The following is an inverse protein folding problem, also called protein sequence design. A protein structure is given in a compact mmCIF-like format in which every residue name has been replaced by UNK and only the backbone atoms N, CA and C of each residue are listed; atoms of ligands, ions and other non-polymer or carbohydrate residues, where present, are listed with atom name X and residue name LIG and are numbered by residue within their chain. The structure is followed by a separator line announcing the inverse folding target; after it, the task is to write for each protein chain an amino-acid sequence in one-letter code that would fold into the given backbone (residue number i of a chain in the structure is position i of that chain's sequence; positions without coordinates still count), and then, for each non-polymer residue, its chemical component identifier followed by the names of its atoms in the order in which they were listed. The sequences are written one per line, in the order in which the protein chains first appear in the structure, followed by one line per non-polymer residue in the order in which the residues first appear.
data_IF_516333972677
#
_entry.id   IF_516333972677
#
_cell.length_a   1.000
_cell.length_b   1.000
_cell.length_c   1.000
_cell.angle_alpha   90.00
_cell.angle_beta   90.00
_cell.angle_gamma   90.00
#
_symmetry.space_group_name_H-M   'P 1'
#
loop_
_entity.id
_entity.type
_entity.pdbx_description
1 polymer ?
#
# COMPACT_ATOMS: atom_id res chain seq x y z
N UNK A 1 0.42 -25.50 -25.42
CA UNK A 1 -0.25 -25.82 -24.23
C UNK A 1 0.30 -26.79 -23.53
N UNK A 2 0.91 -27.93 -24.03
CA UNK A 2 2.12 -29.30 -23.62
C UNK A 2 3.19 -28.72 -22.82
N UNK A 3 3.63 -27.66 -23.01
CA UNK A 3 5.23 -27.57 -22.27
C UNK A 3 4.73 -26.37 -21.03
N UNK A 4 3.61 -25.49 -21.78
CA UNK A 4 3.49 -24.08 -20.67
C UNK A 4 2.39 -24.55 -19.40
N UNK A 5 1.06 -24.92 -19.94
CA UNK A 5 0.06 -25.57 -19.13
C UNK A 5 0.69 -26.61 -17.33
N UNK A 6 2.05 -27.94 -18.06
CA UNK A 6 1.96 -28.33 -17.12
C UNK A 6 3.36 -27.69 -16.22
N UNK A 7 3.39 -26.49 -16.07
CA UNK A 7 4.97 -25.77 -15.81
C UNK A 7 4.13 -24.72 -14.39
N UNK A 8 2.77 -24.50 -14.89
CA UNK A 8 2.07 -23.73 -14.01
C UNK A 8 2.41 -24.14 -12.39
N UNK A 9 1.64 -23.47 -11.33
CA UNK A 9 1.24 -23.49 -10.17
C UNK A 9 -0.04 -23.27 -10.25
N UNK A 10 -0.98 -23.85 -9.90
CA UNK A 10 -2.27 -23.63 -10.28
C UNK A 10 -2.67 -23.19 -9.10
N UNK A 11 -2.96 -20.86 -8.84
CA UNK A 11 -3.46 -20.68 -7.94
C UNK A 11 -4.98 -20.98 -7.39
N UNK A 12 -5.68 -21.41 -8.50
CA UNK A 12 -7.09 -21.38 -8.26
C UNK A 12 -8.00 -22.85 -8.06
N UNK A 13 -6.66 -23.81 -7.93
CA UNK A 13 -6.85 -25.10 -7.32
C UNK A 13 -7.45 -24.81 -5.67
N UNK A 14 -8.40 -25.93 -5.75
CA UNK A 14 -9.41 -25.83 -4.86
C UNK A 14 -8.30 -26.35 -3.16
N UNK A 15 -7.72 -27.00 -3.94
CA UNK A 15 -6.22 -27.67 -2.91
C UNK A 15 -4.81 -27.22 -3.08
N UNK A 16 -5.15 -25.56 -3.44
CA UNK A 16 -3.89 -24.79 -3.18
C UNK A 16 -4.34 -23.89 -1.75
N UNK A 17 -3.57 -24.16 -0.53
CA UNK A 17 -3.33 -23.57 0.38
C UNK A 17 -2.21 -22.51 0.65
N UNK A 18 -1.48 -22.47 -0.31
CA UNK A 18 -0.26 -21.88 -0.25
C UNK A 18 -0.14 -20.06 -0.39
N UNK A 19 0.22 -19.49 -0.10
CA UNK A 19 0.51 -17.77 0.25
C UNK A 19 -0.78 -17.17 0.05
N UNK A 20 -1.12 -15.60 -0.40
CA UNK A 20 -1.80 -14.71 0.27
C UNK A 20 -2.58 -15.12 -1.23
N UNK A 21 -3.76 -15.13 -1.68
CA UNK A 21 -4.89 -15.81 -2.57
C UNK A 21 -4.86 -14.60 -3.59
N UNK A 22 -4.76 -15.11 -4.72
CA UNK A 22 -5.06 -13.98 -6.29
C UNK A 22 -6.79 -14.41 -6.49
N UNK A 23 -7.72 -13.99 -6.11
CA UNK A 23 -9.09 -14.08 -7.34
C UNK A 23 -9.04 -13.11 -8.52
N UNK A 24 -9.45 -14.16 -9.46
CA UNK A 24 -10.14 -13.66 -10.80
C UNK A 24 -11.77 -13.60 -11.00
N UNK A 25 -12.36 -12.88 -11.66
CA UNK A 25 -14.22 -12.67 -12.08
C UNK A 25 -13.69 -13.09 -13.54
N UNK A 26 -14.62 -13.66 -14.28
CA UNK A 26 -15.36 -13.76 -15.52
C UNK A 26 -15.26 -12.42 -15.95
N UNK A 27 -16.30 -11.42 -15.36
CA UNK A 27 -16.20 -9.78 -16.17
C UNK A 27 -14.51 -9.50 -15.96
N UNK A 28 -13.65 -9.54 -15.07
CA UNK A 28 -12.72 -9.20 -14.77
C UNK A 28 -10.99 -9.44 -15.75
N UNK A 29 -11.59 -10.89 -15.99
CA UNK A 29 -10.74 -11.33 -17.78
C UNK A 29 -11.13 -10.94 -18.80
N UNK A 30 -12.60 -10.92 -19.22
CA UNK A 30 -13.01 -10.08 -20.20
C UNK A 30 -12.47 -8.79 -20.06
N UNK A 31 -12.66 -8.35 -19.90
CA UNK A 31 -12.25 -6.66 -19.24
C UNK A 31 -10.66 -6.67 -19.73
N UNK A 32 -9.86 -7.24 -18.73
CA UNK A 32 -8.07 -7.42 -19.42
C UNK A 32 -8.43 -7.73 -21.01
N UNK A 33 -8.76 -8.52 -21.00
CA UNK A 33 -8.74 -9.53 -22.91
C UNK A 33 -9.01 -8.09 -23.64
N UNK A 34 -10.38 -7.13 -23.41
CA UNK A 34 -10.78 -6.38 -24.24
C UNK A 34 -9.52 -4.88 -24.05
N UNK A 35 -9.33 -4.33 -22.93
CA UNK A 35 -8.23 -3.88 -22.73
C UNK A 35 -6.94 -3.87 -23.66
N UNK A 36 -6.11 -5.25 -23.37
CA UNK A 36 -5.35 -5.68 -24.37
C UNK A 36 -5.67 -5.72 -25.82
N UNK A 37 -6.76 -6.09 -25.91
CA UNK A 37 -7.07 -5.97 -27.84
C UNK A 37 -7.23 -4.97 -28.41
N UNK A 38 -7.10 -4.03 -27.35
CA UNK A 38 -7.55 -2.40 -27.92
C UNK A 38 -6.35 -1.67 -27.61
N UNK A 39 -5.21 -2.05 -27.17
CA UNK A 39 -4.16 -1.32 -26.75
C UNK A 39 -4.07 -0.44 -26.27
N UNK A 40 -5.16 0.31 -25.23
CA UNK A 40 -5.13 1.55 -24.09
C UNK A 40 -4.18 1.25 -23.39
N UNK A 41 -3.02 2.65 -23.55
CA UNK A 41 -2.57 3.25 -22.67
C UNK A 41 -2.87 4.04 -21.52
N UNK A 42 -3.13 3.19 -20.19
CA UNK A 42 -3.39 4.58 -18.88
C UNK A 42 -2.87 4.90 -18.89
N UNK A 43 -1.24 5.60 -19.22
CA UNK A 43 -0.45 6.39 -18.62
C UNK A 43 -0.83 7.54 -18.09
N UNK A 44 -1.49 8.39 -18.78
CA UNK A 44 -2.21 9.34 -18.26
C UNK A 44 -3.34 10.04 -18.94
N UNK A 45 -4.05 10.59 -18.62
CA UNK A 45 -5.43 11.37 -19.22
C UNK A 45 -5.52 11.45 -20.69
N UNK A 46 -4.58 12.26 -21.37
CA UNK A 46 -4.55 12.17 -22.51
C UNK A 46 -4.00 11.40 -23.76
N UNK A 47 -3.23 10.30 -23.14
CA UNK A 47 -2.80 9.25 -23.40
C UNK A 47 -4.11 8.42 -23.54
N UNK A 48 -5.18 7.67 -22.50
CA UNK A 48 -6.48 6.99 -22.73
C UNK A 48 -7.68 7.90 -21.50
N UNK A 49 -8.07 8.62 -22.03
CA UNK A 49 -9.34 9.25 -21.30
C UNK A 49 -9.92 8.48 -20.52
N UNK A 50 -10.73 7.48 -20.79
CA UNK A 50 -11.70 6.26 -21.00
C UNK A 50 -11.24 5.87 -19.53
N UNK A 51 -9.66 5.33 -19.16
CA UNK A 51 -9.18 4.43 -18.42
C UNK A 51 -8.90 5.43 -17.19
N UNK A 52 -8.61 6.86 -17.49
CA UNK A 52 -8.21 7.48 -16.62
C UNK A 52 -9.76 8.17 -16.06
N UNK A 53 -10.77 8.33 -16.35
CA UNK A 53 -12.10 8.92 -16.13
C UNK A 53 -12.77 6.99 -15.45
N UNK A 54 -12.41 6.09 -15.59
CA UNK A 54 -12.92 5.28 -15.05
C UNK A 54 -11.90 4.75 -13.71
N UNK A 55 -11.07 4.90 -13.79
CA UNK A 55 -9.96 4.72 -12.59
C UNK A 55 -10.32 5.54 -11.44
N UNK A 56 -10.69 7.28 -11.74
CA UNK A 56 -11.24 7.79 -10.93
C UNK A 56 -12.17 7.69 -10.66
N UNK A 57 -13.25 7.41 -11.14
CA UNK A 57 -14.62 6.88 -10.53
C UNK A 57 -15.04 5.54 -9.65
N UNK A 58 -13.74 4.61 -9.88
CA UNK A 58 -13.64 3.32 -9.32
C UNK A 58 -13.05 3.88 -7.88
N UNK A 59 -12.22 4.51 -8.17
CA UNK A 59 -11.33 5.37 -6.24
C UNK A 59 -12.63 6.11 -5.99
N UNK A 60 -13.25 6.09 -6.34
CA UNK A 60 -14.24 7.48 -5.72
C UNK A 60 -15.71 6.46 -4.96
N UNK A 61 -15.29 5.56 -5.33
CA UNK A 61 -16.19 4.18 -5.00
C UNK A 61 -15.71 3.66 -3.67
N UNK A 62 -14.28 3.53 -4.15
CA UNK A 62 -13.29 2.90 -2.70
C UNK A 62 -13.46 3.70 -1.69
N UNK A 63 -13.80 5.01 -1.87
CA UNK A 63 -13.47 5.90 -0.78
C UNK A 63 -14.81 6.07 0.08
N UNK A 64 -16.41 5.57 -0.63
CA UNK A 64 -17.09 5.10 -0.13
C UNK A 64 -17.48 3.96 0.88
N UNK A 65 -16.77 2.88 0.01
CA UNK A 65 -16.85 1.56 0.42
C UNK A 65 -15.93 1.32 1.33
N UNK A 66 -14.70 1.91 1.71
CA UNK A 66 -13.97 2.08 3.11
C UNK A 66 -13.88 2.80 3.82
N UNK A 67 -15.04 3.89 4.12
CA UNK A 67 -15.59 5.09 5.23
C UNK A 67 -14.37 6.07 5.01
N UNK A 68 -13.95 6.57 4.08
CA UNK A 68 -12.62 7.05 3.55
C UNK A 68 -13.19 8.89 4.05
N UNK A 69 -12.09 9.70 4.82
CA UNK A 69 -12.86 11.05 4.79
C UNK A 69 -13.01 11.93 2.89
N UNK A 70 -14.21 12.66 2.68
CA UNK A 70 -14.43 12.79 1.17
C UNK A 70 -13.39 13.76 0.84
N UNK A 71 -12.31 13.92 1.56
CA UNK A 71 -11.50 14.98 1.06
C UNK A 71 -10.61 14.06 0.07
N UNK A 72 -10.76 12.82 -0.10
CA UNK A 72 -9.95 11.71 -0.99
C UNK A 72 -10.86 11.83 -2.10
N UNK A 73 -11.99 11.91 -2.47
CA UNK A 73 -12.60 11.61 -3.63
C UNK A 73 -12.38 13.14 -4.80
N UNK A 74 -12.11 12.56 -6.26
CA UNK A 74 -11.92 13.27 -7.06
C UNK A 74 -12.36 14.82 -7.58
N UNK A 75 -13.78 14.48 -7.09
CA UNK A 75 -14.61 16.09 -6.62
C UNK A 75 -13.53 17.46 -5.62
N UNK A 76 -12.81 16.86 -4.83
CA UNK A 76 -12.16 17.19 -3.36
C UNK A 76 -10.88 17.85 -4.07
N UNK A 77 -10.26 17.92 -2.58
CA UNK A 77 -8.92 18.41 -3.02
C UNK A 77 -7.75 17.01 -3.09
N UNK A 78 -8.11 16.12 -2.56
CA UNK A 78 -7.83 14.52 -2.68
C UNK A 78 -7.89 13.65 -4.31
N UNK A 79 -6.97 12.30 -4.25
CA UNK A 79 -7.70 11.72 -5.68
C UNK A 79 -7.00 10.16 -4.49
N UNK A 80 -7.21 9.14 -5.85
CA UNK A 80 -6.19 8.01 -5.88
C UNK A 80 -5.25 7.55 -7.32
N UNK A 81 -4.72 6.68 -6.80
CA UNK A 81 -4.12 6.18 -8.72
C UNK A 81 -4.27 4.74 -8.29
N UNK A 82 -4.23 3.99 -9.01
CA UNK A 82 -4.14 2.37 -8.74
C UNK A 82 -2.32 1.90 -9.38
N UNK A 83 -1.97 1.11 -8.62
CA UNK A 83 -0.54 0.59 -8.63
C UNK A 83 -0.28 -0.57 -9.30
N UNK A 84 0.20 -1.07 -9.53
CA UNK A 84 0.32 -2.56 -10.29
C UNK A 84 0.45 -3.35 -9.02
N UNK A 85 1.02 -3.09 -7.84
CA UNK A 85 1.09 -4.05 -6.44
C UNK A 85 1.01 -3.16 -5.17
N UNK A 86 0.56 -3.76 -4.08
CA UNK A 86 0.52 -3.73 -2.89
C UNK A 86 1.99 -2.94 -2.10
N UNK A 87 3.00 -3.60 -3.13
CA UNK A 87 4.24 -2.94 -2.63
C UNK A 87 4.71 -1.37 -2.87
N UNK A 88 4.42 -1.46 -4.41
CA UNK A 88 4.27 0.07 -4.82
C UNK A 88 3.68 1.21 -4.19
N UNK A 89 2.05 0.98 -3.97
CA UNK A 89 1.18 1.42 -3.12
C UNK A 89 1.48 1.73 -2.28
N UNK A 90 2.46 0.69 -1.32
CA UNK A 90 3.14 1.79 0.18
C UNK A 90 4.17 2.11 -0.04
N UNK A 91 4.70 2.44 -1.24
CA UNK A 91 5.91 3.01 -1.50
C UNK A 91 5.97 4.06 -1.92
N UNK A 92 4.65 4.53 -2.84
CA UNK A 92 4.02 5.96 -3.26
C UNK A 92 3.58 6.44 -2.04
N UNK A 93 2.75 5.71 -1.14
CA UNK A 93 2.10 6.62 0.10
C UNK A 93 3.49 6.59 0.75
N UNK A 94 4.85 6.14 1.38
CA UNK A 94 5.47 6.31 2.05
C UNK A 94 6.31 7.72 1.84
N UNK A 95 6.54 7.66 0.26
CA UNK A 95 7.24 8.98 0.18
C UNK A 95 6.41 9.86 -0.19
N UNK A 96 5.15 10.07 -0.37
CA UNK A 96 4.49 11.06 -0.11
C UNK A 96 4.02 11.57 1.47
N UNK A 97 3.96 10.37 2.53
CA UNK A 97 4.28 11.19 3.51
C UNK A 97 6.18 11.17 3.75
N UNK A 98 6.62 11.39 3.56
CA UNK A 98 8.14 11.64 3.81
C UNK A 98 8.22 13.28 3.21
N UNK A 99 7.69 13.92 2.17
CA UNK A 99 7.63 14.71 1.50
C UNK A 99 6.81 15.81 2.29
N UNK A 100 5.63 15.30 2.60
CA UNK A 100 4.97 16.02 3.50
C UNK A 100 5.56 16.37 5.09
N UNK A 101 6.02 15.19 5.54
CA UNK A 101 6.94 15.57 6.78
C UNK A 101 8.14 16.37 6.42
N UNK A 102 8.44 16.71 5.36
CA UNK A 102 10.02 17.22 5.52
C UNK A 102 9.39 18.76 4.84
N UNK A 103 8.51 18.44 4.41
CA UNK A 103 7.42 19.67 3.49
C UNK A 103 8.85 19.91 2.38
N UNK A 104 9.24 18.80 1.64
CA UNK A 104 9.90 18.75 0.42
C UNK A 104 11.35 18.63 0.31
N UNK A 105 12.20 18.86 1.74
CA UNK A 105 13.54 19.41 1.74
C UNK A 105 14.43 17.90 2.03
N UNK A 106 13.84 17.07 1.72
CA UNK A 106 14.47 15.90 1.43
C UNK A 106 14.79 15.33 0.41
N UNK A 107 13.80 15.90 -0.71
CA UNK A 107 14.82 15.88 -2.11
C UNK A 107 15.61 16.84 -2.57
N UNK A 108 15.81 18.15 -1.76
CA UNK A 108 16.98 19.13 -1.67
C UNK A 108 18.21 18.06 -1.52
N UNK A 109 18.26 18.07 0.11
CA UNK A 109 18.93 18.02 0.75
C UNK A 109 19.76 17.26 1.13
N UNK A 110 18.68 15.41 0.53
CA UNK A 110 18.94 14.14 1.20
C UNK A 110 17.54 14.07 2.34
N UNK A 111 18.27 12.60 3.28
CA UNK A 111 17.77 12.43 4.46
C UNK A 111 18.49 12.62 5.97
N UNK A 112 17.66 13.18 6.95
CA UNK A 112 18.69 13.86 8.07
C UNK A 112 18.73 12.83 9.17
N UNK A 113 18.09 11.50 9.12
CA UNK A 113 17.63 10.57 10.14
C UNK A 113 16.24 10.99 11.22
N UNK A 114 16.18 12.07 11.19
CA UNK A 114 14.35 12.81 11.52
C UNK A 114 13.80 11.97 11.51
N UNK A 115 13.00 11.36 10.47
CA UNK A 115 11.72 10.98 10.25
C UNK A 115 11.54 9.39 10.93
N UNK A 116 10.52 8.55 11.57
CA UNK A 116 10.15 7.34 11.94
C UNK A 116 8.75 7.14 11.18
N UNK A 117 8.74 5.64 10.64
CA UNK A 117 8.16 5.00 10.40
C UNK A 117 7.46 3.68 11.44
N UNK A 118 6.30 3.60 11.36
CA UNK A 118 5.74 2.69 12.44
C UNK A 118 5.17 1.39 11.62
N UNK A 119 4.88 0.13 12.17
CA UNK A 119 4.18 -0.87 11.55
C UNK A 119 4.17 -2.28 12.63
N UNK A 120 3.27 -3.08 12.28
CA UNK A 120 3.69 -4.14 13.05
C UNK A 120 4.04 -5.09 13.13
N UNK A 121 4.74 -5.88 13.85
CA UNK A 121 6.33 -7.45 13.36
C UNK A 121 5.14 -8.15 12.13
N UNK A 122 4.32 -8.26 12.71
CA UNK A 122 3.91 -9.53 11.22
C UNK A 122 3.23 -8.74 9.83
N UNK A 123 3.44 -7.32 9.90
CA UNK A 123 3.41 -6.41 8.50
C UNK A 123 4.35 -7.38 7.15
N UNK A 124 3.89 -7.30 6.17
CA UNK A 124 4.42 -8.00 4.93
C UNK A 124 5.62 -7.21 4.73
N UNK A 125 7.31 -7.80 4.48
CA UNK A 125 8.05 -7.01 4.29
C UNK A 125 8.37 -6.36 3.15
N UNK A 126 7.04 -5.64 2.39
CA UNK A 126 7.07 -4.78 1.42
C UNK A 126 7.66 -2.98 2.14
N UNK A 127 6.94 -3.67 3.66
CA UNK A 127 6.77 -1.84 3.98
C UNK A 127 8.52 -1.75 4.65
N UNK A 128 9.09 -2.51 5.17
CA UNK A 128 10.35 -2.56 6.01
C UNK A 128 11.28 -2.20 4.09
N UNK A 129 10.94 -2.73 3.01
CA UNK A 129 12.02 -3.02 2.03
C UNK A 129 11.05 -1.49 0.83
N UNK A 130 10.37 -0.71 1.18
CA UNK A 130 9.70 0.52 0.95
C UNK A 130 10.66 1.41 1.88
N UNK A 131 10.86 1.34 2.62
CA UNK A 131 11.55 2.22 3.86
C UNK A 131 12.86 2.37 3.50
N UNK A 132 13.86 1.44 3.38
CA UNK A 132 15.06 1.28 2.32
C UNK A 132 14.83 1.76 0.85
N UNK A 133 14.20 1.58 -0.23
CA UNK A 133 14.14 2.17 -0.98
C UNK A 133 13.94 3.88 -1.32
N UNK A 134 12.85 4.10 -0.31
CA UNK A 134 12.59 6.10 0.13
C UNK A 134 14.02 6.80 0.57
N UNK A 135 14.91 5.69 0.93
CA UNK A 135 15.90 6.58 1.60
C UNK A 135 15.99 6.83 3.36
N UNK A 136 15.23 6.12 3.67
CA UNK A 136 14.68 6.50 5.52
C UNK A 136 15.67 5.79 6.21
N UNK A 137 16.07 4.28 6.07
CA UNK A 137 16.65 3.12 6.73
C UNK A 137 15.58 2.31 7.25
N UNK A 138 16.53 1.66 7.57
CA UNK A 138 15.74 0.44 8.68
C UNK A 138 15.79 0.80 9.59
N UNK A 139 17.14 1.11 9.99
CA UNK A 139 17.10 1.64 11.69
C UNK A 139 15.69 2.98 12.29
N UNK A 140 15.17 3.39 11.17
CA UNK A 140 13.66 4.22 11.26
C UNK A 140 13.05 4.28 11.05
N UNK A 141 12.51 2.44 11.15
CA UNK A 141 11.49 1.47 10.75
C UNK A 141 11.27 1.22 12.73
N UNK A 142 10.34 1.25 13.34
CA UNK A 142 9.52 0.84 13.96
C UNK A 142 8.62 -0.08 14.49
N UNK A 143 8.99 -1.66 14.74
CA UNK A 143 8.30 -2.62 14.94
C UNK A 143 7.73 -2.86 15.94
N UNK A 144 6.43 -2.63 16.18
CA UNK A 144 5.46 -2.48 17.09
C UNK A 144 4.74 -3.59 17.58
N UNK A 145 4.97 -4.00 18.48
CA UNK A 145 4.79 -5.26 19.16
C UNK A 145 3.00 -5.68 18.71
N UNK A 146 2.43 -6.69 18.86
CA UNK A 146 1.19 -7.21 18.63
C UNK A 146 0.44 -7.98 19.82
N UNK A 147 -0.50 -8.69 19.85
CA UNK A 147 -1.25 -8.60 20.80
C UNK A 147 -1.65 -10.29 20.67
N UNK A 148 -2.38 -11.49 20.93
CA UNK A 148 -2.43 -12.59 21.23
C UNK A 148 -3.15 -13.14 19.74
N UNK A 149 -3.92 -12.57 19.12
CA UNK A 149 -4.62 -12.24 17.91
C UNK A 149 -3.56 -11.79 16.56
N UNK A 150 -2.50 -11.66 16.95
CA UNK A 150 -1.50 -10.96 16.04
C UNK A 150 -1.65 -9.28 15.84
N UNK A 151 -2.95 -8.94 16.40
CA UNK A 151 -3.09 -7.27 15.62
C UNK A 151 -2.10 -6.58 16.58
N UNK A 152 -1.68 -5.44 16.09
CA UNK A 152 -0.84 -3.95 16.49
C UNK A 152 -1.70 -3.64 17.91
N UNK A 153 -0.44 -3.55 18.76
CA UNK A 153 -1.37 -2.69 20.31
C UNK A 153 -1.03 -1.11 19.79
N UNK A 154 -2.10 -0.68 20.07
CA UNK A 154 -2.10 1.05 19.97
C UNK A 154 -1.31 1.36 20.78
N UNK A 155 -1.26 1.12 21.98
CA UNK A 155 -0.81 1.36 23.43
C UNK A 155 0.65 1.34 23.23
N UNK A 156 0.89 0.60 22.17
CA UNK A 156 2.56 0.30 22.26
C UNK A 156 2.78 1.11 21.10
N UNK A 157 1.97 1.13 19.98
CA UNK A 157 2.34 2.45 19.10
C UNK A 157 2.30 3.69 19.40
N UNK A 158 1.63 3.99 20.41
CA UNK A 158 1.13 5.36 21.02
C UNK A 158 2.60 6.06 21.52
N UNK A 159 3.01 4.75 22.69
CA UNK A 159 4.11 5.02 23.44
C UNK A 159 5.22 4.74 22.50
N UNK A 160 5.38 4.54 21.77
CA UNK A 160 6.71 4.48 20.18
C UNK A 160 6.77 6.18 20.07
N UNK A 161 5.42 6.10 19.25
CA UNK A 161 5.16 7.76 18.86
C UNK A 161 5.86 8.74 20.14
N UNK A 162 5.21 8.98 21.48
CA UNK A 162 5.56 9.93 21.87
C UNK A 162 6.92 9.76 22.63
N UNK A 163 7.79 8.55 22.79
CA UNK A 163 8.74 8.17 22.91
C UNK A 163 9.75 9.38 21.93
N UNK A 164 9.56 8.95 20.65
CA UNK A 164 10.05 9.53 19.01
C UNK A 164 10.01 11.29 19.40
N UNK A 165 9.19 11.49 19.73
CA UNK A 165 8.58 13.44 19.88
C UNK A 165 9.54 13.61 21.10
N UNK A 166 9.79 12.92 22.16
CA UNK A 166 10.08 13.04 22.99
C UNK A 166 11.93 13.26 22.49
N UNK A 167 12.56 12.59 22.20
CA UNK A 167 13.89 12.20 21.28
C UNK A 167 14.02 13.38 19.97
N UNK A 168 13.34 14.09 19.82
CA UNK A 168 12.90 15.31 18.60
C UNK A 168 12.83 14.65 17.30
N UNK A 169 12.65 13.10 17.37
CA UNK A 169 12.27 12.64 15.85
C UNK A 169 11.00 13.27 15.71
N UNK A 170 10.97 12.73 13.80
CA UNK A 170 9.30 13.31 13.48
C UNK A 170 8.65 11.74 12.82
N UNK A 171 7.43 11.34 13.77
CA UNK A 171 6.38 10.70 13.26
C UNK A 171 6.24 10.92 12.10
N UNK A 172 6.09 10.09 10.81
CA UNK A 172 5.63 10.24 9.81
C UNK A 172 4.75 9.66 8.79
N UNK A 173 4.88 8.30 9.17
CA UNK A 173 4.28 6.97 8.57
C UNK A 173 3.80 6.24 9.42
N UNK A 174 2.16 5.70 9.64
CA UNK A 174 2.25 4.52 10.45
C UNK A 174 1.42 3.20 9.10
N UNK A 175 1.90 2.68 8.86
CA UNK A 175 1.36 1.35 8.10
C UNK A 175 0.44 0.40 9.26
N UNK A 176 -0.87 0.29 9.02
CA UNK A 176 -1.42 -0.61 9.62
C UNK A 176 -2.19 -1.15 8.80
N UNK A 177 -2.25 -3.07 8.85
CA UNK A 177 -2.69 -3.65 7.78
C UNK A 177 -3.86 -4.63 8.34
N UNK A 178 -4.98 -4.47 7.55
CA UNK A 178 -6.13 -5.03 7.58
C UNK A 178 -6.28 -6.47 6.93
N UNK A 179 -5.96 -7.77 7.43
CA UNK A 179 -5.33 -8.88 6.52
C UNK A 179 -3.94 -9.19 6.41
N UNK A 180 -3.29 -9.11 7.56
CA UNK A 180 -1.24 -9.54 7.47
C UNK A 180 -1.28 -10.58 6.80
N UNK A 181 -0.30 -10.61 5.52
CA UNK A 181 -0.37 -11.64 4.45
C UNK A 181 -0.07 -13.26 5.28
N UNK A 182 0.91 -12.99 6.56
CA UNK A 182 1.14 -14.40 6.95
C UNK A 182 0.22 -14.98 8.05
N UNK A 183 -0.50 -14.22 8.94
CA UNK A 183 -1.27 -14.45 9.73
C UNK A 183 -2.55 -13.68 9.80
N UNK A 184 -3.16 -13.20 8.79
CA UNK A 184 -4.84 -12.85 8.50
C UNK A 184 -4.86 -12.19 9.76
N UNK A 185 -3.98 -10.98 10.39
CA UNK A 185 -4.33 -10.47 11.47
C UNK A 185 -4.59 -9.02 11.24
N UNK A 186 -5.73 -8.42 11.97
CA UNK A 186 -6.14 -7.27 11.52
C UNK A 186 -5.45 -6.02 12.87
N UNK A 187 -5.12 -4.85 12.07
CA UNK A 187 -4.50 -3.80 12.72
C UNK A 187 -6.02 -2.81 13.04
N UNK A 188 -6.20 -2.22 14.56
CA UNK A 188 -6.97 -1.40 14.59
C UNK A 188 -6.83 -0.21 13.96
N UNK A 189 -7.86 0.29 13.43
CA UNK A 189 -7.68 1.46 12.39
C UNK A 189 -8.13 2.72 13.23
#
# INVERSE_FOLDING_TARGET
NEKILPGITHWQSPNFFAFFPCNSTGPAILGDMLSTGLGVQGMLWATSPACTELETHVLDWLVDMLDLPEKFKSNRSGSGVIQDTASSATLCALVAAREKASNGKINETGFDGTLRVYTSSQAHSSVEKAVKIAGIGRHNLRSIAVDNTFAMRPSELRRAIEQDITDGLTPAFVCATVGTTSSTALDPL
#
